data_IF_785783127625
#
_entry.id   IF_785783127625
#
_cell.length_a   1.000
_cell.length_b   1.000
_cell.length_c   1.000
_cell.angle_alpha   90.00
_cell.angle_beta   90.00
_cell.angle_gamma   90.00
#
_symmetry.space_group_name_H-M   'P 1'
#
loop_
_entity.id
_entity.type
_entity.pdbx_description
1 polymer ?
#
# COMPACT_ATOMS: atom_id res chain seq x y z
N UNK A 1 55.95 -50.55 47.24
CA UNK A 1 55.70 -50.38 48.27
C UNK A 1 54.99 -49.40 48.72
N UNK A 2 53.43 -48.70 48.74
CA UNK A 2 52.44 -49.78 49.28
C UNK A 2 51.55 -48.73 48.76
N UNK A 3 50.35 -48.97 47.98
CA UNK A 3 49.04 -47.95 48.34
C UNK A 3 48.52 -48.03 49.96
N UNK A 4 47.66 -47.25 50.20
CA UNK A 4 45.82 -47.96 50.46
C UNK A 4 45.17 -46.83 49.68
N UNK A 5 44.09 -47.33 49.24
CA UNK A 5 42.74 -48.10 49.76
C UNK A 5 41.93 -47.32 50.51
N UNK A 6 40.97 -46.69 51.06
CA UNK A 6 39.46 -46.86 49.74
C UNK A 6 38.70 -45.84 50.81
N UNK A 7 37.48 -45.43 50.31
CA UNK A 7 36.31 -45.54 50.98
C UNK A 7 35.16 -44.65 49.92
N UNK A 8 34.08 -45.48 49.79
CA UNK A 8 33.25 -45.19 48.89
C UNK A 8 32.01 -44.75 49.70
N UNK A 9 30.86 -43.83 49.11
CA UNK A 9 29.39 -43.20 49.18
C UNK A 9 28.74 -43.36 48.54
N UNK A 10 27.96 -44.21 47.82
CA UNK A 10 26.80 -43.69 46.23
C UNK A 10 25.86 -42.93 47.60
N UNK A 11 25.53 -41.16 46.92
CA UNK A 11 24.23 -40.97 47.50
C UNK A 11 23.38 -40.31 46.16
N UNK A 12 22.33 -41.69 46.00
CA UNK A 12 21.66 -41.31 44.95
C UNK A 12 20.78 -40.06 45.28
N UNK A 13 20.52 -38.91 44.61
CA UNK A 13 20.01 -37.64 44.82
C UNK A 13 19.04 -37.37 43.46
N UNK A 14 17.63 -37.69 43.19
CA UNK A 14 17.30 -37.20 42.39
C UNK A 14 16.74 -35.58 42.97
N UNK A 15 16.64 -34.60 41.89
CA UNK A 15 16.06 -33.31 42.22
C UNK A 15 15.34 -32.88 41.31
N UNK A 16 14.02 -33.40 41.46
CA UNK A 16 13.01 -32.36 40.18
C UNK A 16 13.31 -31.27 39.04
N UNK A 17 12.95 -31.19 37.86
CA UNK A 17 13.10 -30.91 36.65
C UNK A 17 11.89 -29.44 37.08
N UNK A 18 12.96 -28.25 36.64
CA UNK A 18 12.36 -27.12 36.65
C UNK A 18 13.05 -26.23 35.51
N UNK A 19 13.13 -26.79 34.74
CA UNK A 19 13.14 -25.87 32.99
C UNK A 19 12.19 -24.75 33.03
N UNK A 20 12.92 -23.62 33.14
CA UNK A 20 11.48 -22.90 32.09
C UNK A 20 11.40 -23.07 31.39
N UNK A 21 10.10 -23.13 31.06
CA UNK A 21 9.69 -23.51 29.61
C UNK A 21 9.30 -21.67 29.20
N UNK A 22 10.79 -21.27 28.46
CA UNK A 22 10.41 -20.19 27.97
C UNK A 22 9.32 -20.06 26.51
N UNK A 23 8.50 -20.27 27.31
CA UNK A 23 6.96 -19.91 26.03
C UNK A 23 7.46 -18.79 25.26
N UNK A 24 8.49 -18.44 24.02
CA UNK A 24 8.59 -18.38 23.05
C UNK A 24 7.32 -18.25 22.53
N UNK A 25 6.32 -17.27 22.33
CA UNK A 25 5.61 -16.92 22.04
C UNK A 25 5.95 -16.13 20.93
N UNK A 26 6.23 -17.02 19.37
CA UNK A 26 6.49 -16.52 18.24
C UNK A 26 5.87 -15.05 18.24
N UNK A 27 5.57 -14.24 18.39
CA UNK A 27 5.34 -13.07 17.91
C UNK A 27 5.07 -13.55 16.25
N UNK A 28 3.94 -13.67 15.59
CA UNK A 28 3.47 -13.91 14.26
C UNK A 28 4.39 -12.73 13.31
N UNK A 29 5.12 -12.75 13.19
CA UNK A 29 5.91 -11.81 12.05
C UNK A 29 4.95 -11.65 11.36
N UNK A 30 4.33 -10.32 11.71
CA UNK A 30 3.27 -9.63 10.62
C UNK A 30 3.59 -9.73 8.82
N UNK A 31 3.51 -10.64 7.91
CA UNK A 31 3.95 -11.22 6.98
C UNK A 31 3.93 -9.81 5.65
N UNK A 32 5.51 -8.71 5.69
CA UNK A 32 5.57 -7.92 4.80
C UNK A 32 3.83 -7.95 3.85
N UNK A 33 3.80 -6.94 3.45
CA UNK A 33 2.36 -7.01 2.73
C UNK A 33 3.34 -6.88 1.43
N UNK A 34 3.84 -7.39 0.87
CA UNK A 34 4.19 -7.59 -0.14
C UNK A 34 3.64 -7.50 -1.45
N UNK A 35 3.89 -5.94 -1.92
CA UNK A 35 3.46 -6.06 -3.27
C UNK A 35 3.73 -6.87 -4.25
N UNK A 36 3.33 -7.68 -4.70
CA UNK A 36 3.67 -9.01 -5.22
C UNK A 36 4.67 -8.35 -6.26
N UNK A 37 4.20 -7.21 -7.22
CA UNK A 37 4.50 -6.26 -8.16
C UNK A 37 4.04 -4.84 -8.39
N UNK A 38 4.31 -4.11 -7.32
CA UNK A 38 4.02 -2.64 -7.30
C UNK A 38 4.00 -1.93 -9.04
N UNK A 39 2.73 -1.46 -9.62
CA UNK A 39 2.81 -0.89 -10.31
C UNK A 39 3.23 0.45 -10.92
N UNK A 40 4.39 1.05 -10.72
CA UNK A 40 5.08 2.26 -10.37
C UNK A 40 4.61 3.53 -11.34
N UNK A 41 3.96 2.48 -13.02
CA UNK A 41 4.18 3.56 -14.12
C UNK A 41 2.72 3.49 -14.94
N UNK A 42 2.44 4.38 -14.95
CA UNK A 42 1.02 4.41 -16.28
C UNK A 42 1.30 5.35 -17.31
N UNK A 43 0.29 5.00 -18.42
CA UNK A 43 0.01 6.51 -19.31
C UNK A 43 -0.80 6.88 -19.26
N UNK A 44 -1.35 7.87 -19.20
CA UNK A 44 -1.85 9.01 -19.01
C UNK A 44 -2.09 10.11 -19.81
N UNK A 45 -2.96 10.27 -20.97
CA UNK A 45 -3.13 11.30 -21.69
C UNK A 45 -1.73 11.19 -22.95
N UNK A 46 -1.54 10.01 -23.15
CA UNK A 46 -0.42 9.35 -23.54
C UNK A 46 1.00 10.07 -23.42
N UNK A 47 1.01 10.12 -21.89
CA UNK A 47 2.18 10.60 -21.55
C UNK A 47 2.37 9.64 -20.23
N UNK A 48 3.84 9.69 -19.64
CA UNK A 48 4.26 8.23 -18.98
C UNK A 48 4.09 9.07 -17.77
N UNK A 49 3.42 8.13 -16.36
CA UNK A 49 3.32 8.86 -14.98
C UNK A 49 4.64 8.01 -14.64
N UNK A 50 5.48 8.32 -13.76
CA UNK A 50 6.56 7.57 -12.84
C UNK A 50 5.89 8.20 -11.28
N UNK A 51 5.31 7.30 -10.25
CA UNK A 51 5.50 7.05 -8.95
C UNK A 51 7.03 7.09 -8.68
N UNK A 52 7.56 8.20 -7.67
CA UNK A 52 7.93 8.30 -6.18
C UNK A 52 8.05 8.70 -5.05
N UNK A 53 9.02 9.06 -4.70
CA UNK A 53 8.89 9.33 -3.12
C UNK A 53 9.21 10.70 -2.63
N UNK A 54 9.30 11.45 -1.88
CA UNK A 54 9.40 12.96 -1.35
C UNK A 54 9.20 12.92 -0.20
N UNK A 55 10.37 13.25 0.81
CA UNK A 55 9.99 13.63 2.11
C UNK A 55 8.99 12.27 2.98
N UNK A 56 8.53 10.98 2.39
CA UNK A 56 7.95 10.20 3.13
C UNK A 56 6.24 10.28 2.04
N UNK A 57 6.33 10.75 1.47
CA UNK A 57 5.28 11.07 0.36
C UNK A 57 5.27 11.39 -0.85
N UNK A 58 4.41 10.27 -1.53
CA UNK A 58 4.45 9.83 -2.44
C UNK A 58 4.39 11.11 -3.63
N UNK A 59 4.89 10.63 -4.64
CA UNK A 59 5.14 12.04 -5.97
C UNK A 59 4.96 11.37 -7.54
N UNK A 60 4.00 12.28 -8.05
CA UNK A 60 3.46 11.42 -9.49
C UNK A 60 4.31 12.45 -10.20
N UNK A 61 5.41 11.66 -11.23
CA UNK A 61 6.54 12.48 -12.28
C UNK A 61 6.30 12.51 -13.46
N UNK A 62 5.69 13.28 -14.06
CA UNK A 62 5.49 13.79 -15.57
C UNK A 62 6.23 14.83 -16.53
N UNK A 63 7.03 14.34 -17.38
CA UNK A 63 8.35 14.95 -18.24
C UNK A 63 9.06 15.81 -16.74
N UNK A 64 9.04 17.13 -17.10
CA UNK A 64 9.78 17.88 -15.69
C UNK A 64 9.23 18.44 -14.75
N UNK A 65 7.58 17.95 -14.44
CA UNK A 65 6.79 18.16 -13.43
C UNK A 65 6.29 17.10 -12.54
N UNK A 66 6.86 17.82 -11.42
CA UNK A 66 6.27 16.67 -9.89
C UNK A 66 5.63 17.36 -9.18
N UNK A 67 4.39 16.40 -8.55
CA UNK A 67 2.78 17.08 -8.51
C UNK A 67 3.20 15.92 -6.89
N UNK A 68 3.29 16.31 -5.71
CA UNK A 68 3.76 16.02 -4.41
C UNK A 68 1.80 15.24 -4.07
N UNK A 69 1.32 14.15 -3.67
CA UNK A 69 0.15 13.66 -3.18
C UNK A 69 0.41 13.30 -1.58
N UNK A 70 -1.17 13.61 -1.39
CA UNK A 70 -1.19 13.83 0.33
C UNK A 70 -1.20 12.56 0.92
N UNK A 71 -0.39 11.22 -0.02
CA UNK A 71 -0.49 9.92 0.39
C UNK A 71 0.83 9.70 1.00
N UNK A 72 0.86 9.01 2.00
CA UNK A 72 2.40 8.08 2.17
C UNK A 72 3.23 7.34 1.07
N UNK A 73 4.35 7.03 1.29
CA UNK A 73 5.19 6.46 0.40
C UNK A 73 5.39 5.09 1.21
N UNK A 74 5.54 3.21 0.36
CA UNK A 74 5.42 3.68 -1.07
C UNK A 74 3.82 3.59 -1.57
N UNK A 75 4.00 3.74 -2.86
CA UNK A 75 2.98 3.85 -3.63
C UNK A 75 2.96 3.26 -4.94
N UNK A 76 1.85 2.33 -5.77
CA UNK A 76 1.52 1.81 -6.82
C UNK A 76 0.15 2.15 -7.11
N UNK A 77 -0.35 2.39 -8.57
CA UNK A 77 -1.02 2.78 -9.64
C UNK A 77 -2.18 1.47 -8.84
N UNK A 78 -3.36 1.74 -9.18
CA UNK A 78 -4.48 0.67 -9.07
C UNK A 78 -4.50 0.09 -10.23
N UNK A 79 -4.33 -1.67 -10.27
CA UNK A 79 -4.07 -2.33 -11.52
C UNK A 79 -5.43 -2.75 -12.00
N UNK A 80 -5.55 -3.29 -13.48
CA UNK A 80 -6.76 -3.74 -13.62
C UNK A 80 -6.18 -5.31 -13.58
N UNK A 81 -6.80 -6.40 -14.73
CA UNK A 81 -6.85 -7.70 -14.44
C UNK A 81 -5.46 -7.81 -14.76
N UNK A 82 -5.06 -7.71 -16.45
CA UNK A 82 -3.69 -7.36 -17.07
C UNK A 82 -2.35 -7.06 -15.50
N UNK A 83 -2.87 -6.44 -14.73
CA UNK A 83 -1.62 -6.04 -14.26
C UNK A 83 -1.17 -4.75 -14.35
N UNK A 84 -1.41 -3.85 -15.16
CA UNK A 84 -1.37 -2.82 -15.55
C UNK A 84 -2.30 -1.68 -14.95
N UNK A 85 -1.94 -0.68 -14.96
CA UNK A 85 -2.29 0.76 -14.32
C UNK A 85 -3.76 0.44 -14.79
N UNK A 86 -4.34 0.94 -14.04
CA UNK A 86 -6.03 1.28 -14.57
C UNK A 86 -6.53 2.57 -15.14
N UNK A 87 -6.63 3.27 -16.10
CA UNK A 87 -7.19 4.10 -16.40
C UNK A 87 -8.49 4.20 -16.88
N UNK A 88 -9.00 5.40 -15.99
CA UNK A 88 -10.56 5.48 -15.90
C UNK A 88 -10.28 7.17 -17.01
N UNK A 89 -11.71 7.28 -18.03
CA UNK A 89 -12.01 8.20 -18.57
C UNK A 89 -13.43 8.81 -18.26
N UNK A 90 -13.31 9.73 -17.58
CA UNK A 90 -14.95 10.88 -16.89
C UNK A 90 -15.29 12.05 -17.34
N UNK A 91 -16.27 12.40 -17.77
CA UNK A 91 -16.60 13.49 -18.33
C UNK A 91 -15.60 13.93 -19.48
N UNK A 92 -15.04 12.84 -20.60
CA UNK A 92 -14.00 12.93 -21.40
C UNK A 92 -12.42 13.34 -20.78
N UNK A 93 -12.15 13.63 -19.47
CA UNK A 93 -10.54 13.48 -18.43
C UNK A 93 -10.38 12.26 -18.31
N UNK A 94 -8.83 11.93 -18.72
CA UNK A 94 -8.41 10.32 -18.07
C UNK A 94 -8.00 10.40 -16.66
N UNK A 95 -8.27 9.80 -16.05
CA UNK A 95 -7.83 9.19 -14.91
C UNK A 95 -7.17 8.66 -14.34
N UNK A 96 -6.19 8.28 -12.95
CA UNK A 96 -5.52 6.95 -12.81
C UNK A 96 -5.98 6.99 -10.82
N UNK A 97 -5.81 6.08 -10.15
CA UNK A 97 -5.69 5.89 -8.73
C UNK A 97 -4.22 5.79 -8.58
N UNK A 98 -3.87 6.01 -7.31
CA UNK A 98 -2.24 6.23 -6.47
C UNK A 98 -3.17 5.55 -5.33
N UNK A 99 -2.56 4.44 -4.79
CA UNK A 99 -2.95 3.64 -3.41
C UNK A 99 -1.19 3.48 -2.83
N UNK A 100 -1.53 3.26 -1.39
CA UNK A 100 -0.85 2.65 -0.43
C UNK A 100 -1.48 2.25 0.26
N UNK A 101 -0.69 0.61 0.95
CA UNK A 101 -1.16 -0.03 2.04
C UNK A 101 -0.43 -0.80 2.41
N UNK A 102 -0.33 -0.85 3.79
CA UNK A 102 0.91 -1.81 5.03
C UNK A 102 -0.57 -2.21 6.00
N UNK A 103 0.03 -3.45 6.25
CA UNK A 103 -0.91 -4.09 7.68
C UNK A 103 -0.70 -3.06 8.55
N UNK A 104 -2.00 -3.03 9.26
CA UNK A 104 -2.06 -1.66 10.68
C UNK A 104 -1.95 -1.90 11.44
N UNK A 105 -1.19 -1.56 12.63
CA UNK A 105 -0.50 -1.61 13.57
C UNK A 105 -1.78 -1.57 15.13
N UNK A 106 -3.19 -1.35 14.69
CA UNK A 106 -4.08 -0.91 15.83
C UNK A 106 -4.58 -2.29 16.64
N UNK A 107 -4.74 -1.71 17.87
CA UNK A 107 -4.72 -2.68 18.31
C UNK A 107 -5.90 -2.96 19.33
N UNK A 108 -7.41 -2.08 18.92
CA UNK A 108 -8.42 -2.07 18.64
C UNK A 108 -9.03 -3.00 18.16
N UNK A 109 -8.07 -3.92 16.93
CA UNK A 109 -9.67 -4.69 16.10
C UNK A 109 -8.76 -6.27 16.61
N UNK A 110 -9.58 -6.82 16.88
CA UNK A 110 -9.42 -8.42 16.98
C UNK A 110 -9.45 -9.17 15.35
N UNK A 111 -7.88 -9.25 15.40
CA UNK A 111 -7.42 -10.26 13.83
C UNK A 111 -7.93 -11.50 14.29
N UNK A 112 -8.20 -12.05 15.46
CA UNK A 112 -8.83 -13.79 15.34
C UNK A 112 -9.64 -13.55 14.85
N UNK A 113 -11.34 -12.92 14.87
CA UNK A 113 -12.56 -12.51 14.56
C UNK A 113 -12.76 -12.07 13.38
N UNK A 114 -11.97 -11.00 13.22
CA UNK A 114 -12.30 -10.06 11.95
C UNK A 114 -11.08 -10.20 10.92
N UNK A 115 -10.07 -10.69 11.10
CA UNK A 115 -9.24 -11.15 9.99
C UNK A 115 -8.36 -10.11 9.88
N UNK A 116 -6.79 -10.05 9.13
CA UNK A 116 -5.63 -9.13 9.65
C UNK A 116 -6.48 -7.49 8.49
N UNK A 117 -6.01 -6.51 9.00
CA UNK A 117 -6.36 -5.28 8.74
C UNK A 117 -5.15 -4.27 7.85
N UNK A 118 -5.35 -3.76 7.48
CA UNK A 118 -4.23 -3.02 6.87
C UNK A 118 -4.62 -1.17 6.47
N UNK A 119 -3.95 -0.50 7.07
CA UNK A 119 -4.06 1.06 6.82
C UNK A 119 -3.79 1.57 5.55
N UNK A 120 -5.12 1.59 4.85
CA UNK A 120 -5.03 2.17 3.38
C UNK A 120 -4.98 3.90 2.93
N UNK A 121 -4.75 4.27 1.77
CA UNK A 121 -4.72 5.37 1.81
C UNK A 121 -4.56 5.49 0.10
N UNK A 122 -4.87 5.93 -0.68
CA UNK A 122 -5.58 6.88 -2.03
C UNK A 122 -5.39 8.10 -2.34
N UNK A 123 -5.07 8.68 -3.41
CA UNK A 123 -5.34 9.82 -4.32
C UNK A 123 -5.61 9.36 -5.87
N UNK A 124 -6.64 10.00 -6.33
CA UNK A 124 -6.53 10.34 -7.55
C UNK A 124 -5.94 11.14 -8.68
N UNK A 125 -5.64 11.35 -9.76
CA UNK A 125 -4.63 12.08 -10.04
C UNK A 125 -5.00 11.88 -11.41
N UNK A 126 -5.65 13.31 -12.10
CA UNK A 126 -6.43 13.34 -14.26
C UNK A 126 -5.31 14.38 -14.70
N UNK A 127 -5.51 14.29 -16.28
CA UNK A 127 -4.84 15.32 -16.76
C UNK A 127 -6.69 15.78 -16.78
N UNK A 128 -5.97 17.20 -17.47
CA UNK A 128 -7.02 18.42 -17.27
C UNK A 128 -6.30 19.40 -18.07
N UNK A 129 -6.52 19.60 -19.11
CA UNK A 129 -5.84 20.31 -20.61
C UNK A 129 -4.09 20.43 -20.42
N UNK A 130 -3.88 18.92 -20.37
CA UNK A 130 -2.39 18.78 -20.23
C UNK A 130 -2.04 18.95 -18.81
N UNK A 131 -2.07 19.46 -18.07
CA UNK A 131 -2.07 19.91 -16.35
C UNK A 131 -2.21 18.33 -15.54
N UNK A 132 -1.82 17.71 -14.54
CA UNK A 132 -1.89 17.24 -13.86
C UNK A 132 -2.75 17.80 -12.55
N UNK A 133 -3.77 16.83 -12.25
CA UNK A 133 -4.56 17.79 -10.99
C UNK A 133 -4.70 16.53 -10.10
N UNK A 134 -4.29 16.83 -8.60
CA UNK A 134 -4.85 15.28 -7.90
C UNK A 134 -5.83 15.77 -6.92
N UNK A 135 -6.78 14.92 -7.15
CA UNK A 135 -7.98 14.39 -6.01
C UNK A 135 -7.82 14.78 -4.62
N UNK A 136 -9.14 14.79 -4.32
CA UNK A 136 -8.71 14.48 -2.25
C UNK A 136 -7.63 13.28 -1.95
N UNK A 137 -6.92 13.22 -1.70
CA UNK A 137 -6.53 12.54 -0.18
C UNK A 137 -7.64 11.64 0.50
N UNK A 138 -7.40 10.62 0.52
CA UNK A 138 -8.84 9.75 1.45
C UNK A 138 -7.48 8.46 2.33
N UNK A 139 -8.01 8.39 3.41
CA UNK A 139 -7.45 7.50 4.12
C UNK A 139 -8.48 6.69 4.61
N UNK A 140 -8.09 5.46 5.52
CA UNK A 140 -9.04 4.52 6.30
C UNK A 140 -8.17 3.03 6.22
N UNK A 141 -9.35 2.23 6.99
CA UNK A 141 -8.78 1.14 7.20
C UNK A 141 -9.55 -0.20 6.02
N UNK A 142 -8.48 -1.10 5.45
CA UNK A 142 -9.08 -2.25 4.35
C UNK A 142 -8.65 -3.35 4.90
N UNK A 143 -10.06 -4.61 4.73
CA UNK A 143 -9.53 -5.86 5.01
C UNK A 143 -8.58 -6.37 3.97
N UNK A 144 -9.01 -6.04 2.93
CA UNK A 144 -7.20 -5.98 1.51
C UNK A 144 -6.48 -5.73 1.74
N UNK A 145 -4.93 -5.88 2.12
CA UNK A 145 -3.59 -6.06 2.35
C UNK A 145 -3.40 -5.79 0.98
N UNK A 146 -3.90 -6.53 0.08
CA UNK A 146 -3.33 -6.94 -1.27
C UNK A 146 -3.79 -6.00 -1.99
N UNK A 147 -2.55 -5.06 -2.60
CA UNK A 147 -2.30 -3.87 -3.41
C UNK A 147 -3.18 -4.09 -4.63
N UNK A 148 -2.98 -5.06 -5.29
CA UNK A 148 -3.68 -5.38 -6.53
C UNK A 148 -4.70 -6.04 -6.78
N UNK A 149 -5.97 -6.35 -5.71
CA UNK A 149 -6.74 -6.18 -5.60
C UNK A 149 -7.75 -5.33 -6.13
N UNK A 150 -8.30 -5.23 -7.31
CA UNK A 150 -8.94 -4.15 -7.71
C UNK A 150 -9.98 -2.80 -6.69
N UNK A 151 -9.71 -1.78 -6.75
CA UNK A 151 -10.52 -1.09 -6.27
C UNK A 151 -11.87 -0.82 -6.39
N UNK A 152 -12.58 -0.15 -5.69
CA UNK A 152 -13.80 0.17 -6.36
C UNK A 152 -13.41 1.66 -6.91
N UNK A 153 -14.86 1.36 -8.25
CA UNK A 153 -14.58 2.74 -9.29
C UNK A 153 -15.25 3.99 -8.48
N UNK A 154 -15.50 4.57 -7.70
CA UNK A 154 -16.03 5.03 -7.22
C UNK A 154 -14.54 6.36 -6.60
N UNK A 155 -13.31 5.27 -6.36
CA UNK A 155 -12.29 5.83 -5.68
C UNK A 155 -11.67 6.60 -6.69
N UNK A 156 -11.71 6.33 -8.01
CA UNK A 156 -11.08 7.65 -8.93
C UNK A 156 -11.95 8.63 -9.02
N UNK A 157 -13.39 9.15 -8.99
CA UNK A 157 -13.82 9.81 -8.71
C UNK A 157 -14.14 10.83 -7.35
N UNK A 158 -13.32 10.63 -6.38
CA UNK A 158 -13.27 11.00 -5.34
C UNK A 158 -12.84 12.66 -4.84
N UNK A 159 -13.75 13.14 -4.58
CA UNK A 159 -13.38 14.84 -4.27
C UNK A 159 -13.77 15.64 -5.81
N UNK A 160 -13.50 15.35 -6.67
CA UNK A 160 -14.23 15.93 -8.13
C UNK A 160 -15.10 17.07 -7.84
N UNK A 161 -16.36 16.50 -7.65
CA UNK A 161 -17.52 16.87 -7.36
C UNK A 161 -17.02 18.27 -6.47
N UNK A 162 -16.47 18.44 -5.75
CA UNK A 162 -16.38 19.21 -4.66
C UNK A 162 -15.72 21.02 -4.93
N UNK A 163 -14.38 20.30 -5.95
CA UNK A 163 -13.49 21.57 -6.74
C UNK A 163 -13.86 22.51 -7.41
N UNK A 164 -13.96 23.53 -7.56
CA UNK A 164 -14.29 25.16 -8.46
C UNK A 164 -13.88 24.38 -9.77
N UNK A 165 -14.61 24.06 -10.50
CA UNK A 165 -14.96 23.66 -11.81
C UNK A 165 -13.69 23.82 -13.01
N UNK A 166 -12.60 23.61 -13.38
CA UNK A 166 -12.18 23.32 -14.47
C UNK A 166 -12.74 22.44 -15.43
N UNK A 167 -13.33 23.09 -15.74
CA UNK A 167 -14.53 22.43 -16.70
C UNK A 167 -13.37 21.96 -18.40
N UNK A 168 -13.60 20.58 -18.49
CA UNK A 168 -12.83 20.18 -19.71
C UNK A 168 -12.94 21.17 -20.91
N UNK A 169 -12.16 22.11 -21.41
CA UNK A 169 -12.70 23.28 -22.45
C UNK A 169 -13.03 22.05 -23.64
N UNK A 170 -13.98 22.29 -24.03
CA UNK A 170 -15.03 21.87 -24.94
C UNK A 170 -13.86 21.64 -26.80
N UNK A 171 -13.76 20.70 -26.92
CA UNK A 171 -13.11 20.69 -28.23
C UNK A 171 -13.54 21.20 -29.08
N UNK A 172 -13.15 22.43 -29.96
CA UNK A 172 -13.58 23.23 -30.71
C UNK A 172 -14.57 22.46 -31.84
N UNK A 173 -16.06 23.24 -32.02
CA UNK A 173 -16.35 22.36 -32.99
C UNK A 173 -16.16 22.25 -34.39
N UNK A 174 -15.57 21.25 -34.50
CA UNK A 174 -14.99 21.46 -36.17
C UNK A 174 -13.35 20.22 -36.05
N UNK A 175 -13.19 20.00 -35.01
CA UNK A 175 -11.77 19.16 -35.30
C UNK A 175 -11.86 17.73 -35.51
N UNK A 176 -11.58 17.36 -36.65
CA UNK A 176 -11.72 16.21 -36.70
C UNK A 176 -10.84 15.01 -35.70
N UNK A 177 -11.58 14.11 -35.15
CA UNK A 177 -10.81 13.33 -34.51
C UNK A 177 -9.92 12.37 -35.33
N UNK A 178 -8.67 12.07 -35.26
CA UNK A 178 -8.12 10.70 -36.13
C UNK A 178 -7.84 10.16 -35.41
#
# INVERSE_FOLDING_TARGET
MHLPVAASTLALGLMLACLPADAQTSAAASSPVTTRHPVTTATLAGRVLQLGERDGQCVVQRDAETLPLGIPAPCYFSTGRDHAAQVHVFNGTPIVLIQHAKPSTRTDWNVATGGPICDYAAQAVRDVGGKLEPGIAGSGSSPRCDPTEGTDQKNFVYGYDTWPNLKPKKPAAGQPTR
#
